data_IF_314447947865
#
_entry.id   IF_314447947865
#
_cell.length_a   1.000
_cell.length_b   1.000
_cell.length_c   1.000
_cell.angle_alpha   90.00
_cell.angle_beta   90.00
_cell.angle_gamma   90.00
#
_symmetry.space_group_name_H-M   'P 1'
#
loop_
_entity.id
_entity.type
_entity.pdbx_description
1 polymer ?
#
# COMPACT_ATOMS: atom_id res chain seq x y z
N UNK A 1 35.41 -7.74 -25.34
CA UNK A 1 33.21 -7.62 -25.10
C UNK A 1 33.78 -7.70 -23.34
N UNK A 2 33.74 -6.16 -22.97
CA UNK A 2 33.12 -5.51 -21.70
C UNK A 2 31.90 -4.85 -21.66
N UNK A 3 30.84 -6.16 -20.94
CA UNK A 3 29.53 -5.51 -20.61
C UNK A 3 29.91 -5.18 -19.81
N UNK A 4 29.17 -3.72 -19.35
CA UNK A 4 28.51 -2.66 -18.20
C UNK A 4 27.55 -3.62 -18.15
N UNK A 5 27.51 -3.97 -17.36
CA UNK A 5 26.59 -4.13 -16.33
C UNK A 5 26.11 -3.66 -15.62
N UNK A 6 25.59 -2.14 -15.75
CA UNK A 6 25.07 -1.06 -14.69
C UNK A 6 24.70 -1.74 -13.29
N UNK A 7 25.56 -2.24 -12.35
CA UNK A 7 24.41 -2.43 -11.29
C UNK A 7 23.19 -1.67 -11.27
N UNK A 8 22.45 -2.23 -11.44
CA UNK A 8 21.18 -1.87 -10.58
C UNK A 8 21.09 -1.10 -9.23
N UNK A 9 21.29 0.09 -9.08
CA UNK A 9 21.77 0.52 -7.78
C UNK A 9 20.44 0.88 -7.14
N UNK A 10 20.06 -0.47 -6.22
CA UNK A 10 18.61 -0.32 -5.51
C UNK A 10 18.70 0.51 -4.50
N UNK A 11 18.36 2.02 -4.32
CA UNK A 11 18.62 2.89 -3.60
C UNK A 11 18.12 2.11 -2.27
N UNK A 12 19.01 1.82 -1.10
CA UNK A 12 18.71 1.19 0.45
C UNK A 12 18.37 2.41 0.98
N UNK A 13 16.78 2.43 1.69
CA UNK A 13 16.22 3.57 2.56
C UNK A 13 15.97 2.98 3.77
N UNK A 14 16.66 3.16 4.97
CA UNK A 14 16.59 2.16 6.38
C UNK A 14 15.28 2.88 6.50
N UNK A 15 14.13 2.30 6.56
CA UNK A 15 12.98 2.50 6.91
C UNK A 15 12.98 2.03 8.40
N UNK A 16 13.25 1.43 9.13
CA UNK A 16 13.37 0.95 10.21
C UNK A 16 13.02 2.01 11.16
N UNK A 17 13.19 3.09 11.52
CA UNK A 17 13.25 4.19 11.72
C UNK A 17 11.51 4.77 11.53
N UNK A 18 10.77 4.96 10.25
CA UNK A 18 9.30 4.94 10.04
C UNK A 18 8.71 4.29 10.54
N UNK A 19 8.98 2.20 10.48
CA UNK A 19 8.53 1.42 11.52
C UNK A 19 8.47 2.00 12.63
N UNK A 20 9.50 1.68 13.46
CA UNK A 20 9.64 1.88 14.88
C UNK A 20 8.29 3.42 15.20
N UNK A 21 8.62 4.44 14.37
CA UNK A 21 7.33 5.74 14.93
C UNK A 21 6.63 5.33 14.83
N UNK A 22 6.20 4.25 13.83
CA UNK A 22 4.40 3.65 13.42
C UNK A 22 3.87 2.90 14.66
N UNK A 23 5.12 1.97 15.13
CA UNK A 23 4.53 1.33 16.48
C UNK A 23 4.53 2.00 17.43
N UNK A 24 5.37 2.95 18.11
CA UNK A 24 5.50 3.81 19.22
C UNK A 24 4.28 4.47 18.80
N UNK A 25 3.98 5.22 18.14
CA UNK A 25 3.06 6.03 17.71
C UNK A 25 1.26 5.12 18.36
N UNK A 26 1.39 4.17 17.77
CA UNK A 26 0.54 3.05 18.23
C UNK A 26 0.40 2.57 19.36
N UNK A 27 1.45 2.76 20.14
CA UNK A 27 1.65 2.62 21.45
C UNK A 27 1.06 3.53 22.61
N UNK A 28 1.62 4.58 21.62
CA UNK A 28 1.00 5.98 22.60
C UNK A 28 -0.50 5.87 22.54
N UNK A 29 -0.96 5.81 21.32
CA UNK A 29 -2.52 6.03 21.07
C UNK A 29 -3.52 4.04 22.00
N UNK A 30 -2.57 2.89 21.84
CA UNK A 30 -3.27 2.18 23.34
C UNK A 30 -2.79 2.65 24.17
N UNK A 31 -1.75 3.06 25.43
CA UNK A 31 -1.93 3.98 26.62
C UNK A 31 -2.88 5.08 26.73
N UNK A 32 -2.86 5.84 25.86
CA UNK A 32 -3.91 6.61 25.87
C UNK A 32 -5.63 6.20 25.59
N UNK A 33 -5.56 5.52 25.58
CA UNK A 33 -6.95 4.70 25.60
C UNK A 33 -7.13 4.21 26.80
N UNK A 34 -6.16 3.40 27.22
CA UNK A 34 -5.93 3.02 28.82
C UNK A 34 -6.57 3.58 29.95
N UNK A 35 -5.59 5.19 29.75
CA UNK A 35 -5.61 6.11 30.44
C UNK A 35 -6.87 6.84 30.66
N UNK A 36 -7.53 6.77 29.23
CA UNK A 36 -8.74 7.83 29.40
C UNK A 36 -9.69 6.69 29.77
N UNK A 37 -9.75 5.62 29.63
CA UNK A 37 -11.01 4.63 30.13
C UNK A 37 -10.61 3.75 31.59
N UNK A 38 -9.81 4.94 32.28
CA UNK A 38 -9.65 4.52 34.16
C UNK A 38 -8.40 3.70 34.47
N UNK A 39 -7.58 3.83 33.39
CA UNK A 39 -6.44 2.60 33.37
C UNK A 39 -6.01 2.47 35.05
N UNK A 40 -5.98 0.94 35.79
CA UNK A 40 -5.22 0.91 36.70
C UNK A 40 -3.96 -0.04 36.61
N UNK A 41 -2.89 -0.67 37.72
CA UNK A 41 -2.03 -1.53 37.74
C UNK A 41 -2.81 -2.96 36.83
N UNK A 42 -3.92 -3.18 37.21
CA UNK A 42 -4.35 -4.36 37.04
C UNK A 42 -5.08 -4.57 35.47
N UNK A 43 -5.32 -3.23 35.12
CA UNK A 43 -5.69 -3.53 33.40
C UNK A 43 -4.66 -2.55 32.45
N UNK A 44 -3.27 -2.47 33.33
CA UNK A 44 -2.59 -2.25 32.54
C UNK A 44 -1.05 -3.58 31.64
N UNK A 45 -1.71 -4.39 32.46
CA UNK A 45 -0.90 -6.15 31.81
C UNK A 45 -1.92 -6.32 30.43
N UNK A 46 -3.17 -6.22 31.01
CA UNK A 46 -4.05 -6.21 29.24
C UNK A 46 -3.85 -5.66 28.32
N UNK A 47 -3.97 -4.42 28.84
CA UNK A 47 -3.55 -3.30 27.34
C UNK A 47 -2.06 -3.54 26.84
N UNK A 48 -0.83 -3.94 27.55
CA UNK A 48 0.45 -4.62 27.37
C UNK A 48 0.26 -5.72 26.21
N UNK A 49 -0.40 -6.49 26.63
CA UNK A 49 -1.38 -7.85 25.84
C UNK A 49 -1.65 -7.55 24.78
N UNK A 50 -2.12 -6.68 24.47
CA UNK A 50 -3.39 -6.13 23.64
C UNK A 50 -2.14 -5.22 22.57
N UNK A 51 -0.97 -4.45 23.04
CA UNK A 51 -0.53 -3.46 22.43
C UNK A 51 0.56 -4.85 21.62
N UNK A 52 1.39 -5.69 22.57
CA UNK A 52 2.39 -6.65 21.73
C UNK A 52 1.34 -7.60 20.73
N UNK A 53 0.51 -7.86 20.74
CA UNK A 53 -0.66 -8.34 20.04
C UNK A 53 -0.48 -7.97 18.95
N UNK A 54 -1.01 -6.85 19.02
CA UNK A 54 -1.13 -5.71 17.91
C UNK A 54 0.10 -5.74 17.18
N UNK A 55 1.23 -5.64 17.43
CA UNK A 55 2.29 -5.04 17.02
C UNK A 55 2.91 -6.49 16.50
N UNK A 56 2.66 -7.47 17.23
CA UNK A 56 3.19 -8.69 16.41
C UNK A 56 2.11 -9.06 14.91
N UNK A 57 0.79 -9.22 15.63
CA UNK A 57 -0.61 -9.39 13.87
C UNK A 57 -0.04 -8.40 12.44
N UNK A 58 -0.07 -6.74 13.33
CA UNK A 58 0.51 -6.08 12.05
C UNK A 58 2.15 -5.89 11.74
N UNK A 59 2.91 -6.73 12.12
CA UNK A 59 4.73 -7.61 11.84
C UNK A 59 4.00 -8.18 10.61
N UNK A 60 3.26 -9.45 11.32
CA UNK A 60 3.74 -11.12 11.12
C UNK A 60 2.37 -11.10 9.59
N UNK A 61 1.54 -10.52 10.07
CA UNK A 61 0.09 -10.74 8.88
C UNK A 61 0.14 -10.00 8.00
N UNK A 62 0.84 -8.54 8.17
CA UNK A 62 0.43 -7.26 7.17
C UNK A 62 -0.15 -7.89 5.96
N UNK A 63 0.99 -8.70 5.08
CA UNK A 63 1.04 -9.29 4.12
C UNK A 63 -0.51 -9.44 3.95
N UNK A 64 -0.76 -10.46 4.75
CA UNK A 64 -2.43 -11.33 4.71
C UNK A 64 -3.98 -10.23 4.53
N UNK A 65 -3.34 -9.10 5.56
CA UNK A 65 -4.64 -8.17 5.66
C UNK A 65 -4.58 -7.33 4.76
N UNK A 66 -3.71 -7.12 3.78
CA UNK A 66 -3.83 -6.08 2.57
C UNK A 66 -4.55 -6.90 1.49
N UNK A 67 -4.09 -8.23 1.05
CA UNK A 67 -4.17 -9.24 0.48
C UNK A 67 -6.04 -9.64 0.66
N UNK A 68 -6.55 -9.89 2.02
CA UNK A 68 -7.83 -9.93 2.45
C UNK A 68 -8.72 -8.95 1.76
N UNK A 69 -7.98 -7.99 2.29
CA UNK A 69 -8.96 -6.64 2.33
C UNK A 69 -9.11 -6.51 0.95
N UNK A 70 -8.42 -6.65 -0.04
CA UNK A 70 -8.89 -6.82 -1.74
C UNK A 70 -9.55 -7.97 -2.50
N UNK A 71 -9.95 -8.93 -1.40
CA UNK A 71 -10.64 -10.09 -1.72
C UNK A 71 -9.33 -10.95 -2.56
N UNK A 72 -8.44 -10.49 -2.60
CA UNK A 72 -7.35 -10.87 -3.88
C UNK A 72 -7.14 -12.49 -3.88
N UNK A 73 -7.27 -13.18 -4.26
CA UNK A 73 -6.60 -14.49 -4.62
C UNK A 73 -5.38 -15.04 -5.22
N UNK A 74 -4.04 -15.76 -4.81
CA UNK A 74 -3.29 -16.13 -5.20
C UNK A 74 -3.62 -17.09 -6.94
N UNK A 75 -2.86 -16.66 -7.60
CA UNK A 75 -2.98 -17.36 -8.95
C UNK A 75 -1.38 -18.07 -9.12
N UNK A 76 -1.91 -19.63 -9.89
CA UNK A 76 -0.71 -20.27 -10.66
C UNK A 76 -0.78 -19.73 -11.87
N UNK A 77 0.89 -20.04 -11.78
CA UNK A 77 1.34 -19.80 -13.51
C UNK A 77 0.28 -20.25 -14.67
N UNK A 78 -0.76 -21.34 -14.79
CA UNK A 78 -1.52 -21.96 -15.58
C UNK A 78 -2.68 -20.88 -15.65
N UNK A 79 -3.16 -20.04 -14.81
CA UNK A 79 -4.04 -19.25 -14.47
C UNK A 79 -3.45 -17.96 -15.19
N UNK A 80 -2.40 -17.77 -14.95
CA UNK A 80 -1.77 -16.25 -15.19
C UNK A 80 -0.22 -15.89 -15.91
N UNK A 81 -0.26 -17.34 -17.31
CA UNK A 81 0.82 -16.90 -17.35
C UNK A 81 1.85 -15.76 -18.01
N UNK A 82 0.79 -15.22 -18.09
CA UNK A 82 1.30 -13.67 -18.86
C UNK A 82 2.31 -13.11 -17.63
N UNK A 83 1.64 -12.82 -16.59
CA UNK A 83 1.47 -12.35 -15.02
C UNK A 83 2.90 -12.71 -14.19
N UNK A 84 3.20 -14.46 -14.75
CA UNK A 84 4.27 -14.76 -14.08
C UNK A 84 5.49 -14.60 -15.38
N UNK A 85 5.69 -14.89 -16.26
CA UNK A 85 6.52 -14.83 -17.38
C UNK A 85 7.15 -13.20 -16.93
N UNK A 86 6.26 -12.01 -16.99
CA UNK A 86 6.80 -10.76 -16.68
C UNK A 86 7.76 -10.66 -15.43
N UNK A 87 6.59 -11.20 -14.53
CA UNK A 87 7.76 -11.08 -12.89
C UNK A 87 8.44 -12.04 -12.79
N UNK A 88 8.61 -13.11 -13.60
CA UNK A 88 10.03 -14.33 -13.63
C UNK A 88 11.07 -13.25 -14.42
N UNK A 89 11.04 -13.12 -15.14
CA UNK A 89 11.52 -12.38 -16.04
C UNK A 89 12.54 -10.43 -15.57
N UNK A 90 11.70 -10.08 -14.42
CA UNK A 90 11.95 -8.72 -14.04
C UNK A 90 12.37 -9.01 -13.17
N UNK A 91 12.04 -10.33 -11.95
CA UNK A 91 12.96 -10.58 -10.86
C UNK A 91 14.34 -11.42 -11.08
N UNK A 92 14.47 -11.92 -12.08
CA UNK A 92 15.46 -12.93 -12.64
C UNK A 92 17.07 -11.40 -13.20
N UNK A 93 16.19 -10.56 -13.69
CA UNK A 93 16.77 -9.33 -14.47
C UNK A 93 17.30 -8.79 -12.95
N UNK A 94 16.73 -8.24 -12.26
CA UNK A 94 16.80 -7.85 -11.08
C UNK A 94 18.12 -8.91 -9.96
N UNK A 95 18.23 -9.87 -10.49
CA UNK A 95 18.89 -11.28 -9.13
C UNK A 95 18.08 -11.52 -8.09
N UNK A 96 17.21 -11.47 -8.09
CA UNK A 96 15.74 -11.35 -6.86
C UNK A 96 15.04 -12.71 -6.49
N UNK A 97 14.47 -12.77 -5.82
CA UNK A 97 13.36 -13.57 -5.31
C UNK A 97 12.42 -13.29 -5.76
N UNK A 98 11.43 -14.10 -6.70
CA UNK A 98 9.94 -13.73 -7.29
C UNK A 98 8.97 -14.04 -6.46
N UNK A 99 8.25 -12.64 -6.37
CA UNK A 99 7.36 -12.72 -5.04
C UNK A 99 6.06 -13.44 -5.81
N UNK A 100 5.17 -13.81 -4.48
CA UNK A 100 4.00 -14.38 -4.86
C UNK A 100 2.95 -13.50 -5.83
N UNK A 101 2.28 -13.91 -6.29
CA UNK A 101 1.29 -13.38 -7.59
C UNK A 101 -0.44 -13.67 -7.36
N UNK A 102 -0.68 -12.11 -7.24
CA UNK A 102 -2.50 -12.19 -6.49
C UNK A 102 -3.04 -11.12 -7.52
N UNK A 103 -4.41 -11.98 -7.38
CA UNK A 103 -4.73 -10.93 -8.56
C UNK A 103 -6.66 -10.46 -7.62
N UNK A 104 -6.83 -9.27 -7.73
CA UNK A 104 -8.34 -8.80 -7.27
C UNK A 104 -9.08 -8.53 -7.90
N UNK A 105 -10.16 -9.15 -7.57
CA UNK A 105 -11.46 -9.63 -8.27
C UNK A 105 -12.02 -8.10 -8.32
N UNK A 106 -11.46 -6.64 -8.33
CA UNK A 106 -11.59 -5.39 -9.05
C UNK A 106 -11.77 -4.69 -9.89
N UNK A 107 -12.71 -4.24 -10.50
CA UNK A 107 -12.37 -3.28 -11.71
C UNK A 107 -11.99 -2.12 -11.88
N UNK A 108 -11.75 -1.40 -10.42
CA UNK A 108 -10.79 -0.04 -10.65
C UNK A 108 -8.95 -1.01 -10.93
N UNK A 109 -9.05 0.50 -11.58
CA UNK A 109 -7.26 -0.31 -12.14
C UNK A 109 -6.58 0.02 -11.40
N UNK A 110 -5.36 -1.17 -10.49
CA UNK A 110 -4.93 -1.08 -10.20
C UNK A 110 -3.51 -1.75 -9.68
N UNK A 111 -2.36 -1.88 -9.15
CA UNK A 111 -1.39 -2.94 -8.51
C UNK A 111 -0.98 -2.41 -7.41
N UNK A 112 -0.19 -3.15 -6.43
CA UNK A 112 0.54 -3.05 -5.06
C UNK A 112 0.98 -4.30 -5.14
N UNK A 113 2.19 -3.87 -4.39
CA UNK A 113 2.97 -4.84 -3.48
C UNK A 113 3.04 -4.60 -2.24
N UNK A 114 3.41 -6.04 -1.55
CA UNK A 114 2.70 -6.13 0.27
C UNK A 114 4.18 -6.75 0.77
N UNK A 115 4.37 -7.42 1.79
CA UNK A 115 5.13 -7.88 2.64
C UNK A 115 6.06 -7.54 3.29
N UNK A 116 6.97 -8.75 4.06
CA UNK A 116 8.09 -7.95 5.48
C UNK A 116 9.27 -7.85 4.90
N UNK A 117 9.39 -8.33 3.87
CA UNK A 117 11.19 -8.78 3.44
C UNK A 117 11.00 -8.96 1.55
N UNK A 118 11.70 -9.70 1.09
CA UNK A 118 11.72 -10.08 -0.32
C UNK A 118 11.32 -11.17 -0.97
N UNK A 119 12.28 -12.08 0.31
CA UNK A 119 11.42 -13.10 0.75
C UNK A 119 9.93 -13.70 0.53
N UNK A 120 9.59 -12.66 1.54
CA UNK A 120 7.94 -12.69 2.19
C UNK A 120 7.39 -11.85 1.23
N UNK A 121 7.42 -11.23 0.14
CA UNK A 121 6.44 -10.63 -0.67
C UNK A 121 5.46 -10.95 -1.51
N UNK A 122 4.62 -10.18 -2.07
CA UNK A 122 3.76 -10.40 -2.58
C UNK A 122 3.12 -9.29 -3.55
N UNK A 123 2.77 -9.68 -5.00
CA UNK A 123 2.34 -8.14 -5.80
C UNK A 123 1.31 -8.37 -6.33
N UNK A 124 0.19 -7.68 -5.93
CA UNK A 124 -1.41 -7.91 -6.36
C UNK A 124 -1.54 -6.92 -7.37
N UNK A 125 -2.36 -7.16 -8.53
CA UNK A 125 -3.11 -6.78 -9.71
C UNK A 125 -4.48 -6.63 -9.65
N UNK A 126 -5.20 -5.91 -9.84
CA UNK A 126 -6.30 -6.24 -10.30
C UNK A 126 -7.11 -6.35 -11.54
N UNK A 127 -8.46 -6.93 -11.65
CA UNK A 127 -8.56 -7.60 -12.58
C UNK A 127 -9.02 -6.46 -13.60
N UNK A 128 -9.64 -5.04 -13.14
CA UNK A 128 -9.26 -3.70 -14.04
C UNK A 128 -8.08 -3.77 -14.62
N UNK A 129 -6.60 -3.28 -13.92
CA UNK A 129 -5.37 -3.51 -14.63
C UNK A 129 -5.44 -4.25 -16.00
N UNK A 130 -5.40 -5.54 -15.39
CA UNK A 130 -5.19 -6.29 -16.31
C UNK A 130 -5.98 -6.65 -17.74
N UNK A 131 -7.22 -6.13 -17.82
CA UNK A 131 -7.98 -5.34 -18.91
C UNK A 131 -7.67 -4.27 -19.96
N UNK A 132 -6.85 -3.60 -18.66
CA UNK A 132 -6.85 -1.64 -19.00
C UNK A 132 -5.36 -1.98 -20.07
N UNK A 133 -4.59 -2.53 -19.30
CA UNK A 133 -3.27 -2.00 -19.93
C UNK A 133 -2.56 -3.16 -20.66
N UNK A 134 -1.85 -2.68 -21.88
CA UNK A 134 -1.62 -3.61 -22.56
C UNK A 134 0.00 -4.37 -21.76
N UNK A 135 0.65 -5.66 -22.57
CA UNK A 135 2.27 -6.16 -21.62
C UNK A 135 3.24 -5.47 -21.38
N UNK A 136 3.44 -4.17 -22.37
CA UNK A 136 4.21 -3.21 -22.26
C UNK A 136 4.45 -1.89 -21.09
N UNK A 137 3.10 -2.02 -21.21
CA UNK A 137 2.44 -0.96 -20.17
C UNK A 137 2.39 -2.12 -18.60
N UNK A 138 2.44 -2.93 -18.36
CA UNK A 138 2.42 -3.75 -17.34
C UNK A 138 3.38 -4.30 -16.44
N UNK A 139 4.39 -4.63 -17.57
CA UNK A 139 5.78 -4.61 -17.03
C UNK A 139 6.21 -3.49 -16.41
N UNK A 140 5.82 -2.28 -17.34
CA UNK A 140 5.93 -0.97 -16.66
C UNK A 140 5.51 -0.92 -14.62
N UNK A 141 4.33 -1.02 -14.48
CA UNK A 141 3.73 -1.37 -13.27
C UNK A 141 4.04 -2.21 -12.46
N UNK A 142 4.90 -3.58 -13.01
CA UNK A 142 5.30 -4.07 -12.17
C UNK A 142 6.66 -4.63 -11.93
N UNK A 143 7.62 -3.77 -12.73
CA UNK A 143 8.90 -2.99 -12.47
C UNK A 143 8.77 -2.33 -11.43
N UNK A 144 8.05 -1.09 -11.58
CA UNK A 144 7.67 -0.20 -10.01
C UNK A 144 7.39 -1.24 -8.65
N UNK A 145 6.04 -1.85 -9.01
CA UNK A 145 5.94 -2.43 -7.85
C UNK A 145 7.10 -3.33 -7.29
N UNK A 146 7.75 -4.20 -8.04
CA UNK A 146 8.74 -4.76 -7.43
C UNK A 146 10.36 -3.79 -7.31
N UNK A 147 10.31 -2.87 -7.40
CA UNK A 147 11.57 -2.25 -6.56
C UNK A 147 10.85 -1.52 -5.42
N UNK A 148 9.64 -1.28 -5.35
CA UNK A 148 9.10 -1.21 -3.94
C UNK A 148 9.95 -2.65 -2.77
N UNK A 149 9.54 -3.72 -3.55
CA UNK A 149 10.01 -4.46 -2.68
C UNK A 149 11.51 -4.94 -2.61
N UNK A 150 12.23 -4.44 -3.51
CA UNK A 150 13.66 -4.73 -3.65
C UNK A 150 14.38 -3.68 -2.91
N UNK A 151 14.14 -2.41 -2.79
CA UNK A 151 14.21 -0.95 -2.19
C UNK A 151 13.99 -1.21 -0.77
N UNK A 152 12.91 -2.61 -0.08
CA UNK A 152 12.96 -2.97 0.88
C UNK A 152 11.84 -1.79 1.78
N UNK A 153 11.02 -0.98 0.71
CA UNK A 153 9.69 -0.30 1.10
C UNK A 153 8.68 -0.82 1.30
N UNK A 154 8.32 -2.09 1.11
CA UNK A 154 7.01 -2.19 1.35
C UNK A 154 6.71 -2.93 2.73
N UNK A 155 7.29 -3.39 4.14
CA UNK A 155 7.11 -3.26 5.35
C UNK A 155 6.64 -1.93 5.37
N UNK A 156 7.01 -1.17 5.84
CA UNK A 156 6.30 0.22 6.14
C UNK A 156 5.01 0.42 5.79
N UNK A 157 4.84 0.70 4.55
CA UNK A 157 2.90 0.57 3.92
C UNK A 157 2.44 -0.43 4.58
N UNK A 158 2.89 -1.73 4.62
CA UNK A 158 2.20 -3.17 4.55
C UNK A 158 1.63 -2.79 6.30
N UNK A 159 2.70 -2.28 6.99
CA UNK A 159 2.51 -2.13 8.73
C UNK A 159 1.49 -1.13 9.04
N UNK A 160 1.59 -0.03 8.13
CA UNK A 160 0.46 0.92 8.65
C UNK A 160 -0.97 1.01 7.96
N UNK A 161 -0.98 0.36 6.81
CA UNK A 161 -2.00 -0.39 6.51
C UNK A 161 -3.19 -1.52 7.12
N UNK A 162 -1.96 -2.38 7.57
CA UNK A 162 -3.11 -2.95 8.90
C UNK A 162 -3.40 -2.54 10.07
N UNK A 163 -2.20 -1.63 10.64
CA UNK A 163 -2.83 -0.72 12.04
C UNK A 163 -4.09 0.01 11.37
N UNK A 164 -4.04 0.51 10.23
CA UNK A 164 -4.98 1.74 10.09
C UNK A 164 -6.65 0.53 9.64
N UNK A 165 -6.20 -0.93 9.21
CA UNK A 165 -7.42 -1.93 9.41
C UNK A 165 -7.79 -2.10 11.02
N UNK A 166 -6.98 -2.55 11.40
CA UNK A 166 -7.51 -2.78 12.93
C UNK A 166 -7.94 -1.45 13.55
N UNK A 167 -7.57 -0.47 13.70
CA UNK A 167 -8.10 0.71 14.49
C UNK A 167 -9.43 1.10 13.50
N UNK A 168 -9.76 1.03 12.11
CA UNK A 168 -10.88 1.74 11.78
C UNK A 168 -11.78 0.05 12.63
N UNK A 169 -11.79 -1.12 12.18
CA UNK A 169 -12.70 -2.22 12.54
C UNK A 169 -12.71 -1.99 14.30
N UNK A 170 -11.71 -1.48 14.77
CA UNK A 170 -12.01 -1.40 16.19
C UNK A 170 -13.05 -0.04 16.28
N UNK A 171 -12.96 0.52 16.13
CA UNK A 171 -13.84 1.87 15.95
C UNK A 171 -15.16 1.32 15.07
N UNK A 172 -15.76 0.62 14.31
CA UNK A 172 -16.93 0.01 13.98
C UNK A 172 -17.35 -1.08 14.96
N UNK A 173 -16.26 -1.49 15.85
CA UNK A 173 -16.67 -2.70 16.64
C UNK A 173 -17.30 -1.73 17.72
N UNK A 174 -16.70 -0.91 18.32
CA UNK A 174 -17.44 -0.03 19.69
C UNK A 174 -18.52 0.07 19.20
N UNK A 175 -18.68 0.71 18.09
CA UNK A 175 -20.22 0.98 17.21
C UNK A 175 -21.43 0.18 17.46
N UNK A 176 -21.09 -0.79 17.29
CA UNK A 176 -21.55 -2.25 17.33
C UNK A 176 -21.89 -3.20 18.84
N UNK A 177 -21.05 -3.67 19.10
CA UNK A 177 -21.26 -3.86 20.11
C UNK A 177 -21.38 -2.93 21.57
N UNK A 178 -21.03 -1.97 21.48
CA UNK A 178 -21.41 -0.88 22.89
C UNK A 178 -23.24 -0.88 22.69
N UNK A 179 -23.79 -1.34 21.87
CA UNK A 179 -24.93 -1.10 21.82
C UNK A 179 -25.88 -2.06 22.30
N UNK A 180 -25.37 -3.22 23.15
CA UNK A 180 -25.97 -4.43 23.23
C UNK A 180 -25.92 -5.13 24.75
N UNK A 181 -26.91 -4.02 25.36
CA UNK A 181 -27.98 -4.79 26.44
C UNK A 181 -28.98 -4.59 26.31
N UNK A 182 -29.75 -5.70 26.18
CA UNK A 182 -31.41 -6.24 25.40
C UNK A 182 -32.39 -6.13 26.58
N UNK A 183 -32.21 -5.90 27.66
CA UNK A 183 -33.14 -5.53 29.22
C UNK A 183 -33.83 -4.15 29.38
N UNK A 184 -33.56 -3.32 29.21
CA UNK A 184 -34.39 -1.90 29.39
C UNK A 184 -35.14 -1.58 28.47
N UNK A 185 -36.56 -2.08 28.26
CA UNK A 185 -37.67 -1.41 28.14
C UNK A 185 -37.79 0.36 28.97
N UNK A 186 -37.45 1.18 28.70
CA UNK A 186 -37.71 2.86 28.82
C UNK A 186 -36.36 3.68 28.39
N UNK A 187 -37.09 4.36 27.62
CA UNK A 187 -36.43 5.63 26.78
C UNK A 187 -34.86 5.73 27.31
N UNK A 188 -33.94 5.50 26.66
CA UNK A 188 -32.83 6.32 26.52
C UNK A 188 -31.40 5.97 25.67
N UNK A 189 -31.65 4.63 24.52
CA UNK A 189 -31.24 4.36 23.95
C UNK A 189 -30.21 4.73 23.37
N UNK A 190 -29.66 6.13 23.53
CA UNK A 190 -28.81 7.53 22.65
C UNK A 190 -27.17 6.75 23.29
N UNK A 191 -26.48 6.50 24.22
CA UNK A 191 -25.17 7.13 24.71
C UNK A 191 -24.49 6.57 24.28
N UNK A 192 -24.15 4.71 24.17
CA UNK A 192 -23.18 4.20 23.66
C UNK A 192 -22.96 4.09 22.16
N UNK A 193 -24.05 4.41 21.59
CA UNK A 193 -23.80 5.01 19.82
C UNK A 193 -22.92 6.18 19.57
N UNK A 194 -23.43 6.83 20.66
CA UNK A 194 -22.69 8.28 20.46
C UNK A 194 -20.99 7.94 21.08
N UNK A 195 -21.10 6.78 21.93
CA UNK A 195 -19.30 6.81 22.28
C UNK A 195 -18.95 6.08 20.92
N UNK A 196 -19.32 5.09 20.23
CA UNK A 196 -18.93 4.76 18.67
C UNK A 196 -18.64 5.66 17.91
N UNK A 197 -19.69 6.48 18.13
CA UNK A 197 -19.43 7.46 16.83
C UNK A 197 -18.26 8.62 17.15
N UNK A 198 -18.10 8.93 18.60
CA UNK A 198 -17.27 9.68 19.13
C UNK A 198 -15.89 9.29 18.76
N UNK A 199 -15.69 7.98 18.98
CA UNK A 199 -14.41 7.06 19.08
C UNK A 199 -13.99 6.78 17.38
N UNK A 200 -14.94 6.57 17.27
CA UNK A 200 -14.92 6.52 15.22
C UNK A 200 -14.28 7.99 14.60
N UNK A 201 -14.27 9.21 15.13
CA UNK A 201 -14.14 10.71 14.59
C UNK A 201 -12.86 10.63 15.30
N UNK A 202 -12.27 10.19 16.92
CA UNK A 202 -10.94 10.33 16.63
C UNK A 202 -10.24 9.17 16.30
N UNK A 203 -10.50 8.11 15.86
CA UNK A 203 -9.53 7.09 15.71
C UNK A 203 -9.29 6.80 13.93
N UNK A 204 -10.24 7.33 13.29
CA UNK A 204 -10.27 7.74 11.59
C UNK A 204 -9.32 8.53 11.09
N UNK A 205 -9.00 9.65 11.80
CA UNK A 205 -7.91 10.55 11.57
C UNK A 205 -6.42 10.10 11.99
N UNK A 206 -6.02 9.12 12.93
CA UNK A 206 -5.10 8.95 13.79
C UNK A 206 -4.62 7.54 12.60
N UNK A 207 -5.62 6.92 11.86
CA UNK A 207 -5.78 6.14 11.20
C UNK A 207 -4.47 6.23 9.76
N UNK A 208 -5.23 7.89 8.71
CA UNK A 208 -4.98 8.66 8.25
C UNK A 208 -4.05 9.11 8.23
N UNK A 209 -3.73 9.39 9.36
CA UNK A 209 -1.85 9.71 9.67
C UNK A 209 -0.67 9.06 9.87
N UNK A 210 -1.03 7.78 10.04
CA UNK A 210 -0.40 6.56 10.18
C UNK A 210 0.12 6.04 8.52
N UNK A 211 -0.49 6.23 7.89
CA UNK A 211 -0.96 5.69 6.16
C UNK A 211 0.05 7.19 5.83
N UNK A 212 -0.09 8.38 6.11
CA UNK A 212 0.40 9.06 5.22
C UNK A 212 1.68 8.80 6.23
N UNK A 213 2.39 9.04 7.35
CA UNK A 213 3.21 8.67 7.45
C UNK A 213 4.18 7.63 7.08
N UNK A 214 3.54 6.36 6.28
CA UNK A 214 4.42 5.64 6.00
C UNK A 214 4.72 5.67 4.75
N UNK A 215 4.08 6.63 4.00
CA UNK A 215 4.27 7.39 2.12
C UNK A 215 5.42 7.84 1.79
N UNK A 216 5.75 7.84 1.05
CA UNK A 216 7.02 9.22 1.21
C UNK A 216 6.88 9.15 -0.23
N UNK A 217 7.00 10.62 -0.82
CA UNK A 217 7.02 10.69 -1.72
C UNK A 217 8.26 10.75 -3.08
N UNK A 218 9.42 10.91 -2.17
CA UNK A 218 10.65 11.11 -2.97
C UNK A 218 10.76 8.89 -3.20
N UNK A 219 9.96 8.21 -2.91
CA UNK A 219 10.19 7.12 -3.05
C UNK A 219 9.46 6.44 -4.01
N UNK A 220 8.43 6.86 -4.40
CA UNK A 220 7.60 6.92 -5.63
C UNK A 220 8.46 7.17 -6.47
N UNK A 221 9.26 8.03 -6.80
CA UNK A 221 10.41 8.42 -7.77
C UNK A 221 11.03 7.38 -8.08
N UNK A 222 11.80 7.53 -6.91
CA UNK A 222 12.64 6.13 -7.17
C UNK A 222 12.66 5.11 -7.22
N UNK A 223 10.98 4.78 -7.21
CA UNK A 223 10.71 3.56 -7.83
C UNK A 223 9.86 3.34 -9.27
N UNK A 224 9.99 4.86 -9.97
CA UNK A 224 9.76 5.13 -10.63
C UNK A 224 10.83 4.97 -11.61
N UNK A 225 11.72 5.41 -11.24
CA UNK A 225 13.15 5.82 -12.11
C UNK A 225 13.35 3.71 -11.90
N UNK A 226 13.39 3.99 -10.68
CA UNK A 226 14.50 2.33 -10.85
C UNK A 226 13.65 1.18 -11.38
N UNK A 227 12.30 1.10 -11.66
CA UNK A 227 11.31 0.48 -12.48
C UNK A 227 11.81 0.50 -13.47
N UNK A 228 11.67 1.81 -14.15
CA UNK A 228 11.97 1.78 -15.90
C UNK A 228 13.27 1.40 -16.27
N UNK A 229 14.28 1.73 -15.35
CA UNK A 229 15.75 1.19 -15.91
C UNK A 229 15.75 0.21 -15.75
N UNK A 230 14.71 -1.09 -15.06
CA UNK A 230 14.89 -2.27 -14.79
C UNK A 230 13.77 -3.17 -16.42
N UNK A 231 12.98 -2.22 -16.47
CA UNK A 231 11.96 -2.69 -18.26
C UNK A 231 12.82 -2.71 -18.73
N UNK A 232 13.83 -0.88 -19.16
CA UNK A 232 13.96 -0.48 -19.88
C UNK A 232 13.57 0.60 -21.28
N UNK A 233 12.17 0.81 -20.27
CA UNK A 233 11.28 0.96 -20.81
C UNK A 233 10.16 2.35 -19.89
N UNK A 234 10.68 3.83 -20.18
CA UNK A 234 10.29 4.71 -19.14
C UNK A 234 8.36 5.32 -19.21
N UNK A 235 8.70 5.12 -21.18
CA UNK A 235 7.32 5.76 -21.67
C UNK A 235 6.17 4.63 -21.52
N UNK A 236 6.41 3.22 -21.30
CA UNK A 236 5.69 2.50 -20.90
C UNK A 236 4.97 2.53 -19.67
N UNK A 237 5.91 3.29 -18.40
CA UNK A 237 5.37 3.23 -17.28
C UNK A 237 4.12 4.52 -17.16
N UNK A 238 4.90 5.62 -17.61
CA UNK A 238 3.74 6.68 -18.02
C UNK A 238 2.87 6.71 -18.71
N UNK A 239 2.51 6.09 -19.85
CA UNK A 239 1.36 5.32 -20.37
C UNK A 239 1.08 5.24 -19.62
N UNK A 240 0.87 4.04 -18.51
CA UNK A 240 0.57 3.04 -17.93
C UNK A 240 -0.25 4.09 -16.48
N UNK A 241 0.44 4.62 -16.25
CA UNK A 241 -0.14 5.71 -15.44
C UNK A 241 -0.91 6.90 -15.39
N UNK A 242 -0.93 6.73 -16.58
CA UNK A 242 -2.40 7.91 -17.58
C UNK A 242 -3.63 7.11 -17.64
N UNK A 243 -3.54 5.49 -17.77
CA UNK A 243 -4.53 5.20 -18.27
C UNK A 243 -4.78 4.98 -17.22
N UNK A 244 -4.46 4.12 -15.80
CA UNK A 244 -4.87 4.12 -14.62
C UNK A 244 -5.57 4.55 -13.91
N UNK A 245 -5.14 6.48 -14.09
CA UNK A 245 -5.37 7.91 -13.73
C UNK A 245 -7.05 7.44 -14.51
N UNK A 246 -7.03 7.72 -15.73
CA UNK A 246 -8.44 7.74 -16.37
C UNK A 246 -9.56 6.68 -15.92
N UNK A 247 -8.61 5.23 -15.68
CA UNK A 247 -9.61 4.22 -15.47
C UNK A 247 -10.24 4.20 -14.00
N UNK A 248 -9.46 4.56 -13.10
CA UNK A 248 -9.83 4.68 -11.81
C UNK A 248 -10.90 5.34 -11.94
N UNK A 249 -11.10 7.18 -12.23
CA UNK A 249 -12.42 8.22 -12.72
C UNK A 249 -13.22 7.63 -13.05
N UNK A 250 -12.86 6.70 -13.94
CA UNK A 250 -14.35 5.84 -14.78
C UNK A 250 -14.99 4.59 -13.69
N UNK A 251 -14.00 4.03 -12.85
CA UNK A 251 -14.39 3.17 -11.87
C UNK A 251 -13.68 3.17 -10.40
N UNK A 252 -14.07 4.40 -9.78
CA UNK A 252 -13.66 4.06 -8.36
C UNK A 252 -13.81 2.99 -7.78
N UNK A 253 -12.90 2.62 -6.58
CA UNK A 253 -13.35 1.74 -5.92
C UNK A 253 -14.13 2.16 -4.89
N UNK A 254 -14.73 1.34 -4.45
CA UNK A 254 -15.53 1.95 -2.74
C UNK A 254 -14.76 2.23 -1.81
N UNK A 255 -14.54 2.76 -1.26
CA UNK A 255 -14.48 3.41 -0.12
C UNK A 255 -15.13 2.13 1.44
N UNK A 256 -13.90 1.36 2.00
CA UNK A 256 -14.53 0.46 3.32
C UNK A 256 -13.27 1.21 3.87
N UNK A 257 -13.10 0.24 5.10
CA UNK A 257 -12.13 0.34 6.19
C UNK A 257 -10.72 -0.07 5.53
N UNK A 258 -11.06 -1.35 5.03
CA UNK A 258 -10.25 -2.19 4.18
C UNK A 258 -9.45 -2.18 2.83
N UNK A 259 -10.51 -1.42 2.25
CA UNK A 259 -10.08 -0.59 0.51
C UNK A 259 -9.19 0.69 0.81
N UNK A 260 -9.46 1.92 1.78
CA UNK A 260 -8.77 2.68 2.19
C UNK A 260 -7.31 1.96 2.81
N UNK A 261 -7.35 0.96 3.67
CA UNK A 261 -6.14 0.49 4.12
C UNK A 261 -5.09 0.17 3.04
N UNK A 262 -5.52 -0.96 2.17
CA UNK A 262 -4.99 -1.02 0.64
C UNK A 262 -4.31 0.08 -0.20
N UNK A 263 -5.55 1.19 -0.14
CA UNK A 263 -5.07 2.07 -1.01
C UNK A 263 -3.76 2.65 -0.87
N UNK A 264 -3.17 3.02 0.22
CA UNK A 264 -1.75 3.24 0.76
C UNK A 264 -0.65 2.81 -0.05
N UNK A 265 -0.75 1.35 -0.18
CA UNK A 265 0.41 0.91 -1.73
C UNK A 265 0.36 0.85 -2.30
N UNK A 266 -1.38 0.99 -3.16
CA UNK A 266 -1.41 1.26 -4.39
C UNK A 266 -0.74 2.57 -5.13
N UNK A 267 -0.30 1.97 -6.75
CA UNK A 267 0.33 3.13 -7.48
C UNK A 267 -0.40 4.09 -7.52
N UNK A 268 -1.42 4.30 -7.39
CA UNK A 268 -2.61 5.24 -7.67
C UNK A 268 -3.71 5.24 -6.90
N UNK A 269 -4.13 6.18 -6.33
CA UNK A 269 -5.37 6.58 -5.45
C UNK A 269 -6.59 6.10 -5.79
N UNK A 270 -7.28 5.21 -5.47
CA UNK A 270 -8.08 3.72 -5.95
C UNK A 270 -9.38 5.25 -5.89
N UNK A 271 -9.62 6.10 -5.04
CA UNK A 271 -10.78 6.73 -5.18
C UNK A 271 -11.16 7.77 -5.88
N UNK A 272 -12.34 8.34 -6.06
CA UNK A 272 -12.63 9.83 -6.82
C UNK A 272 -12.03 10.82 -5.96
N UNK A 273 -11.36 11.67 -6.74
CA UNK A 273 -10.70 12.95 -6.23
C UNK A 273 -11.50 13.91 -6.25
N UNK A 274 -12.31 13.76 -5.02
CA UNK A 274 -13.36 14.82 -4.71
C UNK A 274 -12.58 16.13 -3.30
N UNK A 275 -13.25 16.75 -3.31
CA UNK A 275 -12.62 18.32 -2.20
C UNK A 275 -11.37 17.89 -1.50
N UNK A 276 -11.94 17.94 0.34
CA UNK A 276 -10.40 17.76 1.03
C UNK A 276 -9.34 16.83 0.74
N UNK A 277 -9.95 15.63 -0.09
CA UNK A 277 -9.21 14.08 -0.34
C UNK A 277 -7.74 14.76 -1.04
N UNK A 278 -7.52 15.63 -2.10
CA UNK A 278 -6.18 15.87 -2.32
C UNK A 278 -5.32 16.35 -1.62
N UNK A 279 -5.80 16.79 0.00
CA UNK A 279 -4.23 17.44 0.59
C UNK A 279 -4.18 16.24 1.48
N UNK A 280 -4.91 15.13 1.63
CA UNK A 280 -4.62 13.82 1.79
C UNK A 280 -3.99 12.66 0.94
N UNK A 281 -3.51 13.66 -0.30
CA UNK A 281 -3.21 12.34 -1.37
C UNK A 281 -1.56 11.83 -1.22
N UNK A 282 -1.87 11.00 -0.67
CA UNK A 282 0.00 9.92 -0.17
C UNK A 282 0.84 9.97 -1.52
N UNK A 283 0.37 9.69 -2.84
CA UNK A 283 1.30 9.87 -3.61
C UNK A 283 1.43 11.36 -4.22
N UNK A 284 2.85 11.83 -5.16
CA UNK A 284 2.71 12.60 -6.12
C UNK A 284 2.11 12.91 -6.88
N UNK A 285 1.71 14.15 -7.66
CA UNK A 285 0.89 13.91 -8.49
C UNK A 285 0.99 13.30 -9.90
N UNK A 286 0.37 12.62 -10.27
CA UNK A 286 0.42 11.56 -11.26
C UNK A 286 1.01 12.33 -12.91
N UNK A 287 0.79 13.71 -12.95
CA UNK A 287 1.76 14.45 -13.92
C UNK A 287 2.44 14.80 -14.17
N UNK A 288 3.20 14.94 -12.63
CA UNK A 288 4.51 15.41 -12.17
C UNK A 288 5.38 14.00 -12.57
N UNK A 289 4.68 12.56 -12.12
CA UNK A 289 5.62 11.60 -12.66
C UNK A 289 5.82 11.43 -13.84
N UNK A 290 4.46 11.67 -14.59
CA UNK A 290 4.66 11.28 -16.01
C UNK A 290 5.94 12.10 -16.62
N UNK A 291 5.80 13.74 -16.00
CA UNK A 291 6.52 14.14 -16.86
C UNK A 291 8.15 13.89 -16.49
N UNK A 292 8.35 13.51 -15.35
CA UNK A 292 9.84 12.46 -15.13
C UNK A 292 10.45 11.81 -15.87
N UNK A 293 9.34 10.43 -16.20
CA UNK A 293 9.46 9.87 -16.72
C UNK A 293 9.27 9.82 -18.08
N UNK A 294 8.97 10.72 -18.79
CA UNK A 294 9.05 11.74 -20.46
C UNK A 294 10.63 11.40 -20.38
N UNK A 295 11.03 12.98 -19.63
CA UNK A 295 12.40 13.70 -19.51
C UNK A 295 13.26 12.29 -19.88
N UNK A 296 13.37 11.03 -18.41
CA UNK A 296 14.18 10.10 -18.34
C UNK A 296 14.01 9.19 -19.58
N UNK A 297 13.23 8.67 -20.31
CA UNK A 297 12.76 8.65 -21.79
C UNK A 297 13.90 9.36 -22.53
N UNK A 298 14.23 10.26 -22.85
CA UNK A 298 14.95 11.39 -23.35
C UNK A 298 16.02 11.46 -23.14
N UNK A 299 16.69 10.87 -22.18
CA UNK A 299 18.23 10.99 -21.22
C UNK A 299 18.38 9.74 -21.84
N UNK A 300 17.52 8.99 -21.89
CA UNK A 300 17.77 6.90 -22.30
C UNK A 300 18.03 7.00 -23.75
N UNK A 301 17.37 7.79 -24.64
CA UNK A 301 17.32 7.65 -26.09
C UNK A 301 18.65 8.75 -26.42
N UNK A 302 19.17 9.49 -25.69
CA UNK A 302 20.20 10.56 -25.95
C UNK A 302 21.68 9.91 -26.04
N UNK A 303 21.61 8.86 -24.66
CA UNK A 303 22.50 8.32 -24.27
C UNK A 303 22.92 7.12 -25.20
N UNK A 304 22.10 6.04 -25.63
CA UNK A 304 22.42 5.29 -27.14
C UNK A 304 22.56 5.95 -28.27
N UNK A 305 22.75 7.38 -28.39
CA UNK A 305 22.89 8.11 -29.72
C UNK A 305 24.33 8.66 -29.84
N UNK A 306 25.12 8.26 -28.47
CA UNK A 306 26.47 8.83 -28.82
C UNK A 306 27.36 7.86 -29.32
N UNK A 307 27.88 7.68 -30.67
CA UNK A 307 29.01 7.03 -31.10
C UNK A 307 30.39 7.53 -30.73
N UNK A 308 30.99 6.04 -30.42
CA UNK A 308 32.60 6.06 -29.81
C UNK A 308 33.08 6.91 -31.24
N UNK A 309 33.80 8.04 -30.61
CA UNK A 309 34.55 8.69 -31.43
C UNK A 309 35.74 8.53 -30.75
#
# INVERSE_FOLDING_TARGET
MNGQTGQLRVHGHFNGLKTTLLFGLMWAIIMLIWWATGGSRGTLGVYILIGLGTTFMSYWFSDRIAIASMGAREVSEAQAPELYRIVRELSARAGRPMPRIYVAPTMSPNAFATGRNEHHAAVCCTQGILQLLNERELRGVLGHELMHVYNRDILTSAVASAMATVITYLGYSLMYFGGGSRDDREGNGGGLGLIGVLASAILAPIGASLIQMAISRTREFDADEDGSRLTGDPMALASALNKIETGIGMAPMRQTAGTQSAAAMMIANPFRDGGFSRLFSTHPPTSERIARLMQMSQEMSSATQIPYQ
#
